data_IF_358705547592
#
_entry.id   IF_358705547592
#
_cell.length_a   1.000
_cell.length_b   1.000
_cell.length_c   1.000
_cell.angle_alpha   90.00
_cell.angle_beta   90.00
_cell.angle_gamma   90.00
#
_symmetry.space_group_name_H-M   'P 1'
#
loop_
_entity.id
_entity.type
_entity.pdbx_description
1 polymer ?
#
# COMPACT_ATOMS: atom_id res chain seq x y z
N UNK A 1 -3.52 10.57 -13.93
CA UNK A 1 -4.39 11.28 -12.84
C UNK A 1 -3.96 12.41 -12.82
N UNK A 2 -4.82 13.72 -13.36
CA UNK A 2 -4.99 15.07 -14.02
C UNK A 2 -5.01 16.10 -12.98
N UNK A 3 -3.88 17.22 -13.22
CA UNK A 3 -4.32 18.36 -11.61
C UNK A 3 -5.45 18.72 -11.23
N UNK A 4 -6.41 18.84 -12.76
CA UNK A 4 -7.30 18.95 -12.58
C UNK A 4 -8.66 18.13 -11.27
N UNK A 5 -8.58 17.09 -11.30
CA UNK A 5 -9.10 16.04 -10.44
C UNK A 5 -8.81 15.98 -9.30
N UNK A 6 -7.63 16.61 -9.01
CA UNK A 6 -6.78 16.18 -7.74
C UNK A 6 -7.06 17.93 -7.19
N UNK A 7 -7.15 19.16 -7.72
CA UNK A 7 -7.71 20.29 -7.54
C UNK A 7 -9.20 19.79 -6.99
N UNK A 8 -10.36 19.58 -7.62
CA UNK A 8 -11.46 18.94 -7.01
C UNK A 8 -11.62 18.21 -6.19
N UNK A 9 -10.78 16.97 -5.85
CA UNK A 9 -10.86 16.08 -4.56
C UNK A 9 -10.41 16.96 -3.20
N UNK A 10 -9.47 17.59 -3.58
CA UNK A 10 -8.96 18.26 -2.51
C UNK A 10 -9.72 19.76 -2.13
N UNK A 11 -10.39 20.29 -2.83
CA UNK A 11 -11.60 20.97 -2.22
C UNK A 11 -12.74 20.30 -1.74
N UNK A 12 -13.03 19.26 -2.65
CA UNK A 12 -14.39 18.40 -1.54
C UNK A 12 -13.72 17.93 -0.60
N UNK A 13 -12.39 17.84 0.24
CA UNK A 13 -11.84 17.49 1.60
C UNK A 13 -12.02 18.71 2.20
N UNK A 14 -11.77 19.84 2.05
CA UNK A 14 -11.66 21.20 2.73
C UNK A 14 -9.78 21.76 2.79
N UNK A 15 -9.27 20.75 1.95
CA UNK A 15 -7.89 21.03 1.59
C UNK A 15 -7.71 22.19 0.75
N UNK A 16 -7.78 23.37 1.23
CA UNK A 16 -7.67 24.66 0.72
C UNK A 16 -5.76 24.66 0.16
N UNK A 17 -4.76 24.64 0.85
CA UNK A 17 -3.45 24.46 0.41
C UNK A 17 -3.23 23.47 -0.87
N UNK A 18 -3.37 22.03 -0.50
CA UNK A 18 -3.22 21.24 -1.70
C UNK A 18 -4.07 21.90 -2.89
N UNK A 19 -5.08 22.22 -3.08
CA UNK A 19 -6.21 23.12 -4.12
C UNK A 19 -6.04 23.77 -4.91
N UNK A 20 -5.18 25.34 -3.86
CA UNK A 20 -4.23 26.17 -4.53
C UNK A 20 -3.08 25.43 -5.50
N UNK A 21 -2.24 24.72 -4.90
CA UNK A 21 -0.86 24.37 -5.49
C UNK A 21 -1.55 23.61 -6.46
N UNK A 22 -2.25 22.89 -6.62
CA UNK A 22 -2.97 21.74 -7.99
C UNK A 22 -3.61 22.79 -8.67
N UNK A 23 -3.77 23.88 -8.83
CA UNK A 23 -4.14 25.46 -9.66
C UNK A 23 -3.18 26.01 -10.00
N UNK A 24 -1.88 26.15 -9.30
CA UNK A 24 -0.96 26.58 -9.63
C UNK A 24 -0.39 25.60 -10.38
N UNK A 25 -0.27 24.72 -10.18
CA UNK A 25 0.49 23.53 -11.33
C UNK A 25 -0.25 23.44 -12.81
N UNK A 26 -1.81 23.53 -12.63
CA UNK A 26 -2.69 23.23 -13.83
C UNK A 26 -1.98 24.40 -14.61
N UNK A 27 -1.92 25.72 -14.47
CA UNK A 27 -1.64 27.15 -14.57
C UNK A 27 -0.40 26.59 -15.02
N UNK A 28 0.77 26.60 -14.71
CA UNK A 28 1.91 26.21 -15.27
C UNK A 28 2.25 25.10 -16.10
N UNK A 29 1.14 24.16 -15.79
CA UNK A 29 1.22 22.86 -17.39
C UNK A 29 0.42 23.70 -18.76
N UNK A 30 -0.39 24.46 -18.07
CA UNK A 30 -0.91 25.19 -19.38
C UNK A 30 -0.27 25.96 -20.22
N UNK A 31 0.72 26.87 -19.59
CA UNK A 31 1.46 27.78 -19.53
C UNK A 31 3.02 27.07 -20.15
N UNK A 32 3.16 25.62 -20.16
CA UNK A 32 4.62 25.22 -20.45
C UNK A 32 5.46 26.03 -19.74
N UNK A 33 4.89 26.50 -18.58
CA UNK A 33 6.56 27.10 -17.70
C UNK A 33 7.12 25.52 -17.11
N UNK A 34 8.60 25.28 -17.54
CA UNK A 34 8.64 23.25 -17.09
C UNK A 34 9.67 24.06 -15.78
N UNK A 35 10.49 24.91 -15.71
CA UNK A 35 10.91 25.27 -14.45
C UNK A 35 10.35 25.55 -13.30
N UNK A 36 9.32 25.66 -13.38
CA UNK A 36 7.86 26.28 -12.46
C UNK A 36 6.90 25.07 -11.99
N UNK A 37 6.75 24.40 -12.98
CA UNK A 37 6.40 23.39 -12.72
C UNK A 37 7.27 22.00 -11.97
N UNK A 38 8.44 21.89 -12.02
CA UNK A 38 8.95 20.80 -11.14
C UNK A 38 8.72 21.56 -9.75
N UNK A 39 9.10 22.47 -9.26
CA UNK A 39 9.20 23.60 -7.90
C UNK A 39 7.59 23.37 -7.29
N UNK A 40 6.78 23.43 -8.38
CA UNK A 40 5.10 22.97 -7.69
C UNK A 40 4.96 21.92 -7.56
N UNK A 41 5.19 20.89 -8.27
CA UNK A 41 5.29 19.05 -8.45
C UNK A 41 5.69 18.79 -6.45
N UNK A 42 7.07 19.79 -6.20
CA UNK A 42 7.59 19.74 -5.36
C UNK A 42 6.99 19.92 -4.02
N UNK A 43 5.89 21.24 -4.45
CA UNK A 43 5.23 21.44 -3.04
C UNK A 43 3.95 21.01 -3.05
N UNK A 44 3.43 20.27 -3.84
CA UNK A 44 2.65 19.66 -4.30
C UNK A 44 2.55 18.23 -3.75
N UNK A 45 3.72 17.44 -3.85
CA UNK A 45 3.88 16.11 -3.60
C UNK A 45 4.26 16.60 -1.07
N UNK A 46 4.35 17.43 -0.85
CA UNK A 46 4.88 17.96 0.38
C UNK A 46 3.52 18.27 1.31
N UNK A 47 2.57 18.72 0.28
CA UNK A 47 1.16 19.45 0.80
C UNK A 47 0.41 17.56 0.79
N UNK A 48 0.81 17.18 0.02
CA UNK A 48 -0.16 15.74 -0.02
C UNK A 48 0.31 14.87 0.82
N UNK A 49 2.01 14.78 0.99
CA UNK A 49 2.29 13.86 2.18
C UNK A 49 1.93 14.51 3.51
N UNK A 50 1.77 15.99 3.78
CA UNK A 50 1.19 16.32 5.23
C UNK A 50 0.09 16.00 5.66
N UNK A 51 -1.14 16.08 4.61
CA UNK A 51 -2.84 14.96 4.43
C UNK A 51 -2.77 14.23 4.77
N UNK A 52 -2.17 13.19 3.82
CA UNK A 52 -1.97 11.61 4.35
C UNK A 52 -1.32 11.46 5.94
N UNK A 53 -0.36 11.76 6.28
CA UNK A 53 0.31 12.18 7.76
C UNK A 53 -0.79 12.47 8.25
N UNK A 54 -1.38 13.42 8.42
CA UNK A 54 -2.64 14.05 9.79
C UNK A 54 -3.54 13.06 9.27
N UNK A 55 -4.10 12.28 8.22
CA UNK A 55 -4.91 11.31 8.22
C UNK A 55 -4.71 9.69 8.62
N UNK A 56 -3.70 9.40 8.31
CA UNK A 56 -2.67 7.98 8.24
C UNK A 56 -2.99 7.20 9.76
N UNK A 57 -3.50 8.30 11.20
CA UNK A 57 -3.60 7.77 12.39
C UNK A 57 -5.51 7.12 12.42
N UNK A 58 -5.89 7.51 11.25
CA UNK A 58 -7.67 7.53 11.55
C UNK A 58 -8.26 7.01 10.73
N UNK A 59 -7.39 6.54 9.48
CA UNK A 59 -7.86 5.42 8.43
C UNK A 59 -6.62 4.50 8.62
N UNK A 60 -7.13 3.48 8.43
CA UNK A 60 -6.63 1.77 8.40
C UNK A 60 -6.07 1.99 6.78
N UNK A 61 -4.86 3.12 6.81
CA UNK A 61 -4.11 2.87 5.47
C UNK A 61 -3.11 2.15 5.78
N UNK A 62 -3.37 0.70 4.84
CA UNK A 62 -2.35 -0.17 4.58
C UNK A 62 -1.38 0.33 4.07
N UNK A 63 -0.38 0.24 4.76
CA UNK A 63 1.09 1.08 4.02
C UNK A 63 1.59 0.53 2.71
N UNK A 64 0.92 1.53 1.76
CA UNK A 64 1.45 1.13 0.55
C UNK A 64 3.48 0.74 0.67
N UNK A 65 3.77 -0.18 0.17
CA UNK A 65 5.37 -0.03 0.48
C UNK A 65 5.74 0.88 -0.53
N UNK A 66 6.81 2.05 0.10
CA UNK A 66 7.17 2.62 -0.47
C UNK A 66 8.05 2.32 -1.83
N UNK A 67 7.50 2.90 -2.99
CA UNK A 67 7.70 2.78 -4.17
C UNK A 67 9.29 3.17 -4.10
N UNK A 68 10.30 2.04 -3.54
CA UNK A 68 11.28 2.65 -4.62
C UNK A 68 11.80 1.40 -6.12
N UNK A 69 12.16 2.42 -7.14
CA UNK A 69 11.25 2.30 -7.88
C UNK A 69 11.70 0.70 -8.94
N UNK A 70 12.26 0.11 -8.51
CA UNK A 70 12.10 -1.53 -8.37
C UNK A 70 10.52 -2.13 -8.57
N UNK A 71 10.61 -2.21 -10.05
CA UNK A 71 8.93 -3.11 -10.48
C UNK A 71 9.60 -4.32 -9.85
N UNK A 72 8.78 -4.85 -8.39
CA UNK A 72 9.16 -6.17 -7.94
C UNK A 72 8.60 -7.13 -9.34
N UNK A 73 8.80 -8.19 -9.06
CA UNK A 73 8.42 -8.92 -10.21
C UNK A 73 7.00 -9.38 -9.93
N UNK A 74 5.99 -9.34 -10.43
CA UNK A 74 4.55 -9.78 -10.71
C UNK A 74 4.43 -11.82 -9.81
N UNK A 75 3.86 -11.76 -8.58
CA UNK A 75 3.74 -13.51 -7.73
C UNK A 75 2.72 -13.73 -8.63
N UNK A 76 3.24 -14.86 -8.73
CA UNK A 76 1.83 -15.95 -9.23
C UNK A 76 0.98 -16.73 -8.32
N UNK A 77 -0.34 -16.29 -8.26
CA UNK A 77 -1.38 -16.86 -7.38
C UNK A 77 -1.42 -18.55 -6.46
N UNK A 78 -0.44 -19.17 -7.33
CA UNK A 78 -0.02 -20.40 -7.13
C UNK A 78 0.65 -20.68 -6.04
N UNK A 79 1.84 -19.89 -6.32
CA UNK A 79 3.30 -19.56 -5.75
C UNK A 79 2.67 -18.76 -3.85
N UNK A 80 1.63 -17.95 -4.12
CA UNK A 80 1.12 -17.18 -3.26
C UNK A 80 -0.01 -18.19 -1.93
N UNK A 81 -0.20 -19.45 -2.36
CA UNK A 81 -1.15 -20.60 -1.64
C UNK A 81 -0.29 -21.11 -1.29
N UNK A 82 0.90 -21.16 -2.13
CA UNK A 82 2.04 -22.28 -1.42
C UNK A 82 2.26 -21.92 -0.14
N UNK A 83 2.90 -20.01 -0.19
CA UNK A 83 3.34 -19.62 0.56
C UNK A 83 2.83 -19.38 1.87
N UNK A 84 1.20 -19.19 1.29
CA UNK A 84 0.12 -19.00 2.49
C UNK A 84 -0.12 -20.28 3.14
N UNK A 85 -0.38 -21.29 2.71
CA UNK A 85 -0.58 -22.41 3.56
C UNK A 85 0.67 -22.71 4.67
N UNK A 86 1.70 -22.72 3.85
CA UNK A 86 2.80 -22.68 4.96
C UNK A 86 3.38 -21.84 5.79
N UNK A 87 2.62 -20.83 5.38
CA UNK A 87 2.64 -19.52 6.77
C UNK A 87 1.75 -19.87 7.75
N UNK A 88 0.56 -20.53 7.20
CA UNK A 88 -0.44 -20.82 8.28
C UNK A 88 0.25 -21.99 8.80
N UNK A 89 1.02 -22.87 8.36
CA UNK A 89 1.59 -24.15 9.55
C UNK A 89 2.83 -23.62 10.45
N UNK A 90 3.61 -22.37 9.89
CA UNK A 90 4.58 -22.16 10.55
C UNK A 90 3.53 -20.88 11.61
N UNK A 91 2.86 -20.48 11.24
CA UNK A 91 2.18 -19.78 12.42
C UNK A 91 1.46 -20.38 13.50
N UNK A 92 1.20 -21.67 13.48
CA UNK A 92 0.33 -22.36 14.35
C UNK A 92 1.55 -23.12 15.26
N UNK A 93 2.64 -23.69 14.71
CA UNK A 93 3.60 -24.11 15.56
C UNK A 93 4.51 -22.68 15.76
N UNK A 94 4.02 -21.09 16.33
CA UNK A 94 4.63 -20.68 16.27
C UNK A 94 6.39 -20.57 16.44
N UNK A 95 6.63 -20.47 14.51
CA UNK A 95 8.00 -20.62 13.97
C UNK A 95 8.62 -19.74 13.96
N UNK A 96 9.30 -18.55 14.41
CA UNK A 96 9.64 -17.06 13.92
C UNK A 96 10.26 -17.10 12.87
N UNK A 97 11.35 -18.54 12.78
CA UNK A 97 12.53 -18.12 11.84
C UNK A 97 12.23 -18.42 10.83
N UNK A 98 11.37 -19.50 10.45
CA UNK A 98 10.40 -19.91 9.42
C UNK A 98 9.57 -18.99 8.77
N UNK A 99 8.73 -18.14 9.72
CA UNK A 99 7.86 -17.31 9.47
C UNK A 99 8.13 -15.82 8.90
N UNK A 100 9.10 -15.58 9.35
CA UNK A 100 10.28 -14.10 8.31
C UNK A 100 10.92 -14.89 7.13
N UNK A 101 11.14 -16.11 6.93
CA UNK A 101 11.28 -16.29 6.09
C UNK A 101 10.21 -16.37 4.89
N UNK A 102 9.13 -17.15 4.96
CA UNK A 102 8.07 -16.49 3.94
C UNK A 102 7.70 -15.18 3.93
N UNK A 103 7.77 -14.84 4.86
CA UNK A 103 7.38 -13.26 5.17
C UNK A 103 8.27 -12.55 4.00
N UNK A 104 9.15 -12.87 4.20
CA UNK A 104 10.47 -11.98 3.08
C UNK A 104 9.86 -12.75 1.60
N UNK A 105 9.61 -13.55 1.03
CA UNK A 105 9.66 -13.98 0.20
C UNK A 105 7.82 -13.63 -0.32
N UNK A 106 7.23 -13.35 0.42
CA UNK A 106 5.71 -12.88 0.12
C UNK A 106 6.17 -11.32 0.01
N UNK A 107 6.86 -10.67 0.43
CA UNK A 107 6.95 -9.04 0.32
C UNK A 107 7.61 -9.25 -1.10
N UNK A 108 8.74 -9.82 -1.34
CA UNK A 108 9.79 -9.71 -2.46
C UNK A 108 8.94 -9.57 -4.07
N UNK A 109 7.55 -9.93 -3.90
CA UNK A 109 6.34 -9.93 -4.87
C UNK A 109 5.44 -8.79 -5.19
N UNK A 110 5.07 -8.59 -5.97
CA UNK A 110 4.04 -7.90 -6.06
C UNK A 110 2.65 -8.41 -6.64
N UNK A 111 1.73 -8.15 -5.58
CA UNK A 111 0.36 -8.40 -5.52
C UNK A 111 -0.65 -8.35 -6.25
N UNK A 112 -1.91 -8.29 -7.32
CA UNK A 112 -2.70 -7.56 -7.24
C UNK A 112 -3.06 -7.13 -6.32
N UNK A 113 -4.04 -5.84 -6.26
CA UNK A 113 -4.73 -5.16 -5.41
C UNK A 113 -5.97 -5.54 -4.42
N UNK A 114 -6.43 -6.44 -5.52
CA UNK A 114 -7.79 -7.48 -4.59
C UNK A 114 -7.30 -8.08 -3.24
N UNK A 115 -6.02 -8.37 -3.12
CA UNK A 115 -5.23 -8.81 -2.18
C UNK A 115 -4.59 -8.58 -1.30
N UNK A 116 -4.20 -7.48 -1.69
CA UNK A 116 -2.81 -6.56 -1.15
C UNK A 116 -3.06 -6.62 0.19
N UNK A 117 -4.31 -5.78 0.62
CA UNK A 117 -4.62 -5.26 1.73
C UNK A 117 -4.49 -6.25 2.87
N UNK A 118 -5.13 -7.56 2.69
CA UNK A 118 -5.22 -9.26 2.85
C UNK A 118 -3.48 -9.54 3.54
N UNK A 119 -2.59 -9.48 2.50
CA UNK A 119 -1.44 -9.62 2.62
C UNK A 119 -0.15 -8.65 3.64
N UNK A 120 -1.03 -7.67 3.32
CA UNK A 120 -0.06 -6.34 4.11
C UNK A 120 -0.99 -6.47 5.96
N UNK A 121 -2.24 -6.92 5.86
CA UNK A 121 -2.66 -7.26 7.54
C UNK A 121 -2.02 -8.41 8.19
N UNK A 122 -1.75 -9.26 7.31
CA UNK A 122 -1.05 -10.56 7.76
C UNK A 122 0.15 -10.15 8.28
N UNK A 123 1.41 -9.11 7.34
CA UNK A 123 2.51 -8.74 7.59
C UNK A 123 2.81 -8.46 8.77
N UNK A 124 1.49 -7.34 9.05
CA UNK A 124 1.48 -6.16 10.23
C UNK A 124 1.42 -6.90 11.47
N UNK A 125 0.00 -8.42 11.79
CA UNK A 125 0.18 -9.04 12.61
C UNK A 125 1.57 -10.12 12.81
N UNK A 126 2.05 -10.16 12.35
CA UNK A 126 3.40 -11.11 12.11
C UNK A 126 4.65 -10.62 12.66
N UNK A 127 4.61 -9.01 12.33
CA UNK A 127 5.08 -8.21 13.06
C UNK A 127 5.32 -7.34 14.51
N UNK A 128 3.66 -7.83 14.76
CA UNK A 128 3.64 -7.71 16.21
C UNK A 128 3.49 -8.66 17.21
N UNK A 129 3.87 -10.39 16.74
CA UNK A 129 3.97 -11.28 17.05
C UNK A 129 2.30 -11.93 17.34
N UNK A 130 1.62 -11.42 17.01
CA UNK A 130 0.45 -12.23 16.64
C UNK A 130 -0.09 -13.24 15.58
N UNK A 131 0.71 -14.30 15.96
CA UNK A 131 0.28 -15.59 15.23
C UNK A 131 -1.09 -16.01 14.92
N UNK A 132 -1.94 -16.14 16.08
CA UNK A 132 -3.30 -16.34 16.15
C UNK A 132 -3.98 -15.09 15.01
N UNK A 133 -3.63 -13.93 14.97
CA UNK A 133 -4.46 -12.96 14.29
C UNK A 133 -4.01 -13.23 12.89
N UNK A 134 -2.70 -13.13 12.77
CA UNK A 134 -2.50 -13.72 11.28
C UNK A 134 -2.77 -14.49 10.50
N UNK A 135 -2.94 -15.92 11.67
CA UNK A 135 -3.40 -17.10 11.15
C UNK A 135 -4.80 -17.29 10.87
N UNK A 136 -5.18 -16.61 11.30
CA UNK A 136 -7.07 -16.11 10.95
C UNK A 136 -7.08 -15.69 9.46
N UNK A 137 -6.51 -14.27 9.56
CA UNK A 137 -6.36 -13.25 8.27
C UNK A 137 -5.83 -14.27 6.81
N UNK A 138 -4.99 -15.24 7.33
CA UNK A 138 -4.39 -16.23 5.98
C UNK A 138 -5.37 -17.39 6.03
N UNK A 139 -6.09 -17.86 6.85
CA UNK A 139 -7.38 -18.52 6.82
C UNK A 139 -8.40 -18.20 5.96
N UNK A 140 -8.80 -17.14 6.09
CA UNK A 140 -10.02 -16.28 5.29
C UNK A 140 -9.47 -16.13 4.24
N UNK A 141 -8.20 -15.55 3.75
CA UNK A 141 -7.92 -15.26 2.56
C UNK A 141 -7.48 -16.47 1.53
N UNK A 142 -7.49 -17.85 2.10
CA UNK A 142 -7.11 -19.49 1.22
C UNK A 142 -8.97 -19.60 1.03
N UNK A 143 -9.78 -19.24 1.86
CA UNK A 143 -11.44 -19.45 1.71
C UNK A 143 -11.67 -18.37 0.52
N UNK A 144 -11.40 -17.37 0.46
CA UNK A 144 -11.76 -16.49 -0.80
C UNK A 144 -11.30 -16.81 -1.86
N UNK A 145 -9.95 -17.45 -1.71
CA UNK A 145 -9.45 -18.01 -3.26
C UNK A 145 -9.96 -18.84 -3.61
N UNK A 146 -11.06 -19.75 -2.74
CA UNK A 146 -11.32 -20.67 -3.43
C UNK A 146 -10.70 -22.20 -3.33
N UNK A 147 -9.44 -22.18 -2.64
CA UNK A 147 -8.42 -22.93 -1.97
C UNK A 147 -8.37 -23.11 -0.79
N UNK A 148 -9.33 -23.28 -0.28
CA UNK A 148 -9.47 -24.04 1.42
C UNK A 148 -9.71 -25.03 1.07
N UNK A 149 -9.27 -26.31 1.94
CA UNK A 149 -9.86 -27.30 1.97
C UNK A 149 -11.10 -27.42 2.59
#
# INVERSE_FOLDING_TARGET
>A
MNAHTIKGLAGTIGAKTLQKIAQELEQAIYKKEMPVIHELLDRFWHALNSILQVIQPYVRITPSVENDGTQLPSGNLSDLNQHLIALSAFLQDAKPVQVKAIVKEIKSKSWPDDICSEINDILEQVKKYRYNDAAKIVSSLLVRLGLGL
#
